data_IF_206479038079
#
_entry.id   IF_206479038079
#
_cell.length_a   1.000
_cell.length_b   1.000
_cell.length_c   1.000
_cell.angle_alpha   90.00
_cell.angle_beta   90.00
_cell.angle_gamma   90.00
#
_symmetry.space_group_name_H-M   'P 1'
#
loop_
_entity.id
_entity.type
_entity.pdbx_description
1 polymer ?
#
# COMPACT_ATOMS: atom_id res chain seq x y z
N UNK A 1 8.61 -30.15 1.12
CA UNK A 1 8.28 -28.85 1.52
C UNK A 1 7.04 -28.26 1.09
N UNK A 2 6.56 -29.72 0.68
CA UNK A 2 4.68 -28.92 0.43
C UNK A 2 3.53 -28.76 1.82
N UNK A 3 4.16 -29.03 2.87
CA UNK A 3 3.20 -29.27 3.98
C UNK A 3 3.43 -28.11 4.86
N UNK A 4 4.25 -27.25 4.60
CA UNK A 4 3.83 -26.36 5.73
C UNK A 4 3.39 -25.17 5.37
N UNK A 5 3.25 -24.49 4.02
CA UNK A 5 2.79 -23.59 3.05
C UNK A 5 1.27 -23.66 3.29
N UNK A 6 0.55 -25.33 3.18
CA UNK A 6 -0.90 -25.48 3.21
C UNK A 6 -1.40 -25.27 5.08
N UNK A 7 -0.21 -25.48 6.06
CA UNK A 7 -0.66 -25.42 7.29
C UNK A 7 -0.92 -23.93 7.69
N UNK A 8 -0.18 -22.79 7.17
CA UNK A 8 -0.82 -21.54 7.59
C UNK A 8 -2.15 -20.85 7.00
N UNK A 9 -2.41 -21.43 5.39
CA UNK A 9 -3.45 -20.81 5.11
C UNK A 9 -4.62 -21.09 5.56
N UNK A 10 -4.30 -22.79 6.55
CA UNK A 10 -5.79 -23.35 6.90
C UNK A 10 -6.15 -22.89 8.37
N UNK A 11 -5.16 -22.43 9.02
CA UNK A 11 -5.18 -22.17 10.73
C UNK A 11 -4.96 -20.49 10.81
N UNK A 12 -4.37 -19.97 9.91
CA UNK A 12 -3.83 -18.78 10.57
C UNK A 12 -4.92 -18.01 9.98
N UNK A 13 -4.98 -16.46 10.76
CA UNK A 13 -5.59 -14.89 9.78
C UNK A 13 -4.40 -14.73 8.78
N UNK A 14 -4.07 -14.27 8.01
CA UNK A 14 -3.18 -13.75 6.98
C UNK A 14 -3.18 -12.28 7.79
N UNK A 15 -2.11 -11.52 8.45
CA UNK A 15 -2.49 -10.06 9.03
C UNK A 15 -1.90 -9.40 7.94
N UNK A 16 -2.44 -8.09 7.92
CA UNK A 16 -2.16 -6.72 7.11
C UNK A 16 -0.96 -6.94 6.71
N UNK A 17 0.51 -6.90 7.56
CA UNK A 17 2.15 -6.85 6.85
C UNK A 17 1.96 -7.66 6.04
N UNK A 18 1.49 -8.91 6.02
CA UNK A 18 1.81 -9.78 4.92
C UNK A 18 1.14 -9.84 3.60
N UNK A 19 0.17 -9.04 3.93
CA UNK A 19 -1.07 -9.10 2.64
C UNK A 19 -0.93 -7.91 1.86
N UNK A 20 0.24 -6.65 2.31
CA UNK A 20 1.02 -6.29 1.71
C UNK A 20 2.24 -6.03 1.22
N UNK A 21 3.02 -6.82 1.99
CA UNK A 21 3.85 -7.44 1.37
C UNK A 21 3.86 -8.16 -0.16
N UNK A 22 3.08 -8.92 0.29
CA UNK A 22 2.12 -10.31 -1.12
C UNK A 22 1.56 -9.13 -2.20
N UNK A 23 0.94 -7.73 -1.93
CA UNK A 23 0.46 -7.35 -2.95
C UNK A 23 1.80 -6.33 -3.96
N UNK A 24 2.64 -6.10 -3.22
CA UNK A 24 3.85 -5.29 -3.38
C UNK A 24 4.27 -6.22 -4.54
N UNK A 25 4.80 -7.81 -4.05
CA UNK A 25 5.20 -8.38 -4.74
C UNK A 25 4.79 -8.87 -6.26
N UNK A 26 3.48 -9.04 -5.74
CA UNK A 26 2.51 -9.48 -6.80
C UNK A 26 2.57 -8.35 -8.13
N UNK A 27 2.36 -6.95 -7.71
CA UNK A 27 2.40 -6.07 -8.50
C UNK A 27 4.14 -5.68 -8.99
N UNK A 28 5.33 -5.99 -8.35
CA UNK A 28 6.59 -5.53 -8.94
C UNK A 28 7.45 -6.44 -9.15
N UNK A 29 7.03 -7.67 -8.76
CA UNK A 29 8.26 -8.83 -8.60
C UNK A 29 7.77 -9.95 -9.74
N UNK A 30 6.67 -10.03 -10.18
CA UNK A 30 5.87 -11.11 -11.05
C UNK A 30 5.89 -10.47 -12.29
N UNK A 31 6.25 -11.36 -13.23
CA UNK A 31 6.78 -11.01 -14.94
C UNK A 31 4.94 -10.29 -15.51
N UNK A 32 4.74 -9.57 -15.95
CA UNK A 32 3.56 -9.15 -16.84
C UNK A 32 2.96 -10.42 -16.94
N UNK A 33 3.48 -11.05 -17.88
CA UNK A 33 2.67 -12.42 -18.84
C UNK A 33 2.75 -13.21 -17.95
N UNK A 34 3.00 -13.62 -16.59
CA UNK A 34 2.54 -14.91 -15.56
C UNK A 34 1.53 -14.09 -14.83
N UNK A 35 1.39 -12.61 -14.78
CA UNK A 35 0.28 -12.61 -13.71
C UNK A 35 -0.94 -12.66 -14.24
N UNK A 36 -1.16 -12.86 -15.00
CA UNK A 36 -3.23 -13.93 -15.75
C UNK A 36 -3.18 -14.89 -15.16
N UNK A 37 -2.09 -15.44 -15.34
CA UNK A 37 -1.79 -17.12 -15.05
C UNK A 37 -2.20 -17.45 -13.51
N UNK A 38 -1.27 -16.31 -13.28
CA UNK A 38 -1.31 -16.25 -11.27
C UNK A 38 -2.93 -15.76 -10.83
N UNK A 39 -3.66 -14.81 -11.26
CA UNK A 39 -4.77 -14.09 -11.03
C UNK A 39 -5.67 -15.65 -11.06
N UNK A 40 -5.55 -16.57 -12.71
CA UNK A 40 -6.65 -17.17 -12.83
C UNK A 40 -6.36 -18.22 -11.78
N UNK A 41 -5.20 -18.95 -11.68
CA UNK A 41 -5.18 -19.81 -10.22
C UNK A 41 -5.66 -19.85 -9.42
N UNK A 42 -5.32 -18.21 -8.79
CA UNK A 42 -6.02 -17.84 -7.26
C UNK A 42 -7.43 -17.90 -7.25
N UNK A 43 -8.17 -17.35 -8.44
CA UNK A 43 -8.99 -17.18 -8.45
C UNK A 43 -10.03 -18.37 -8.30
N UNK A 44 -9.46 -19.27 -9.50
CA UNK A 44 -10.00 -20.83 -9.40
C UNK A 44 -9.59 -21.53 -7.82
N UNK A 45 -8.73 -21.63 -7.52
CA UNK A 45 -8.05 -22.15 -5.98
C UNK A 45 -9.29 -21.58 -4.92
N UNK A 46 -9.28 -20.12 -5.14
CA UNK A 46 -10.92 -19.78 -4.05
C UNK A 46 -11.77 -19.92 -4.63
N UNK A 47 -12.43 -20.20 -5.31
CA UNK A 47 -13.76 -20.67 -6.46
C UNK A 47 -14.10 -22.11 -5.79
N UNK A 48 -13.23 -23.64 -6.44
CA UNK A 48 -13.14 -24.44 -5.73
C UNK A 48 -12.51 -25.04 -4.62
N UNK A 49 -12.03 -24.51 -3.92
CA UNK A 49 -11.64 -25.14 -2.30
C UNK A 49 -12.93 -24.34 -1.01
N UNK A 50 -13.11 -26.04 -0.72
CA UNK A 50 -14.27 -26.24 0.44
C UNK A 50 -14.10 -25.01 1.61
N UNK A 51 -14.93 -24.64 2.10
CA UNK A 51 -15.01 -23.57 2.83
C UNK A 51 -15.43 -24.58 4.15
N UNK A 52 -14.11 -25.81 4.38
CA UNK A 52 -13.98 -26.20 5.87
C UNK A 52 -12.74 -25.60 7.13
N UNK A 53 -12.10 -24.89 6.25
CA UNK A 53 -11.50 -24.09 6.97
C UNK A 53 -11.04 -22.96 6.72
N UNK A 54 -9.49 -21.99 7.02
CA UNK A 54 -9.28 -20.71 7.49
C UNK A 54 -9.03 -20.48 5.43
N UNK A 55 -9.19 -21.39 4.84
CA UNK A 55 -7.97 -20.90 3.72
C UNK A 55 -8.70 -20.77 2.30
N UNK A 56 -10.03 -20.48 2.20
CA UNK A 56 -10.76 -19.90 1.45
C UNK A 56 -10.85 -18.85 1.45
N UNK A 57 -10.87 -18.22 2.79
CA UNK A 57 -10.37 -17.31 3.49
C UNK A 57 -9.67 -16.07 3.10
N UNK A 58 -8.61 -16.93 3.41
CA UNK A 58 -7.58 -16.33 2.89
C UNK A 58 -6.90 -16.34 1.50
N UNK A 59 -7.02 -17.03 0.61
CA UNK A 59 -7.04 -16.72 -0.72
C UNK A 59 -7.87 -15.86 -0.77
N UNK A 60 -9.24 -15.73 -0.93
CA UNK A 60 -10.09 -14.50 -0.77
C UNK A 60 -9.43 -12.70 -0.56
N UNK A 61 -8.50 -12.92 0.40
CA UNK A 61 -7.79 -11.61 1.36
C UNK A 61 -6.50 -11.16 0.14
N UNK A 62 -5.71 -12.70 -0.22
CA UNK A 62 -4.73 -12.34 -0.86
C UNK A 62 -4.74 -11.74 -2.36
N UNK A 63 -6.64 -12.44 -2.67
CA UNK A 63 -7.33 -12.14 -3.85
C UNK A 63 -7.38 -9.90 -3.88
N UNK A 64 -7.85 -9.76 -2.71
CA UNK A 64 -8.00 -8.31 -2.81
C UNK A 64 -6.65 -8.03 -2.21
N UNK A 65 -5.87 -8.14 -1.65
CA UNK A 65 -4.26 -8.13 -1.83
C UNK A 65 -4.07 -7.41 -3.24
N UNK A 66 -4.42 -8.13 -4.28
CA UNK A 66 -3.55 -8.07 -5.44
C UNK A 66 -4.75 -7.10 -6.88
N UNK A 67 -5.27 -6.59 -6.16
CA UNK A 67 -6.60 -5.85 -7.46
C UNK A 67 -5.32 -4.78 -7.52
N UNK A 68 -4.14 -4.37 -7.51
CA UNK A 68 -3.37 -3.73 -8.38
C UNK A 68 -3.20 -4.47 -9.76
N UNK A 69 -3.40 -5.64 -9.75
CA UNK A 69 -3.34 -6.31 -11.19
C UNK A 69 -3.77 -6.53 -11.70
N UNK A 70 -5.47 -6.65 -11.36
CA UNK A 70 -7.17 -7.28 -11.76
C UNK A 70 -6.58 -6.48 -13.22
N UNK A 71 -6.43 -5.62 -13.49
CA UNK A 71 -6.41 -5.58 -14.93
C UNK A 71 -5.97 -6.32 -16.16
N UNK A 72 -5.26 -7.22 -15.89
CA UNK A 72 -4.23 -8.22 -16.39
C UNK A 72 -5.46 -9.55 -16.39
N UNK A 73 -5.92 -9.57 -16.12
CA UNK A 73 -7.51 -10.56 -15.77
C UNK A 73 -8.55 -10.25 -15.80
N UNK A 74 -9.18 -9.96 -17.12
CA UNK A 74 -11.01 -9.50 -17.36
C UNK A 74 -12.07 -9.87 -16.62
N UNK A 75 -11.75 -10.90 -16.08
CA UNK A 75 -12.29 -12.27 -15.18
C UNK A 75 -11.85 -11.60 -13.71
N UNK A 76 -11.25 -10.81 -12.95
CA UNK A 76 -11.05 -10.40 -11.81
C UNK A 76 -12.22 -10.64 -10.93
N UNK A 77 -12.92 -11.25 -10.22
CA UNK A 77 -13.96 -11.44 -9.52
C UNK A 77 -14.07 -11.91 -8.16
N UNK A 78 -14.02 -11.61 -7.05
CA UNK A 78 -14.34 -12.44 -5.46
C UNK A 78 -15.92 -12.23 -5.74
N UNK A 79 -16.04 -13.40 -5.15
CA UNK A 79 -17.29 -13.74 -4.94
C UNK A 79 -18.19 -14.79 -3.75
N UNK A 80 -18.95 -14.43 -3.44
CA UNK A 80 -19.27 -15.54 -2.44
C UNK A 80 -18.82 -15.77 -0.99
N UNK A 81 -18.05 -15.13 -0.14
CA UNK A 81 -16.99 -15.44 0.62
C UNK A 81 -17.29 -13.96 1.64
N UNK A 82 -16.90 -14.65 2.64
CA UNK A 82 -16.50 -13.98 3.69
C UNK A 82 -15.13 -14.15 4.30
N UNK A 83 -14.69 -12.80 4.70
CA UNK A 83 -13.29 -12.22 4.74
C UNK A 83 -13.09 -11.94 6.07
N UNK A 84 -12.05 -12.13 6.92
CA UNK A 84 -11.43 -11.57 8.17
C UNK A 84 -10.94 -10.65 8.34
N UNK A 85 -9.81 -10.82 7.42
CA UNK A 85 -8.13 -9.71 7.27
C UNK A 85 -8.77 -9.27 5.56
N UNK A 86 -8.83 -7.87 5.47
CA UNK A 86 -8.30 -7.82 3.72
C UNK A 86 -7.25 -6.63 4.21
N UNK A 87 -6.46 -6.49 2.79
CA UNK A 87 -5.66 -5.13 2.90
C UNK A 87 -5.56 -5.25 1.41
N UNK A 88 -5.71 -3.48 0.81
CA UNK A 88 -5.81 -3.36 -0.49
C UNK A 88 -4.54 -2.09 -0.25
N UNK A 89 -3.95 -2.08 -0.93
CA UNK A 89 -2.68 -1.16 -1.25
C UNK A 89 -2.44 -0.91 -2.56
N UNK A 90 -1.54 0.24 -3.08
CA UNK A 90 -1.73 1.44 -4.25
C UNK A 90 -2.73 1.61 -4.60
N UNK A 91 -2.38 1.66 -6.12
CA UNK A 91 -3.73 1.43 -7.30
C UNK A 91 -4.47 0.50 -7.52
N UNK A 92 -5.78 0.13 -6.98
CA UNK A 92 -6.59 -0.70 -7.97
C UNK A 92 -6.29 -0.80 -9.45
N UNK A 93 -6.39 -1.68 -10.20
CA UNK A 93 -6.62 -1.38 -11.97
C UNK A 93 -7.74 -2.41 -12.22
N UNK A 94 -8.83 -2.76 -11.21
CA UNK A 94 -10.12 -3.25 -11.94
C UNK A 94 -10.53 -4.36 -10.35
N UNK A 95 -11.46 -4.88 -10.94
CA UNK A 95 -12.09 -5.64 -10.40
C UNK A 95 -13.27 -5.82 -9.63
N UNK A 96 -14.39 -7.13 -9.50
CA UNK A 96 -15.62 -7.03 -9.08
C UNK A 96 -15.49 -7.75 -7.23
N UNK A 97 -15.61 -7.31 -6.71
CA UNK A 97 -16.30 -7.51 -5.24
C UNK A 97 -17.78 -7.87 -5.36
N UNK A 98 -18.04 -9.16 -5.23
CA UNK A 98 -19.39 -9.13 -4.94
C UNK A 98 -19.84 -10.43 -4.26
N UNK A 99 -21.50 -10.11 -3.05
CA UNK A 99 -22.03 -10.87 -2.63
C UNK A 99 -20.39 -10.84 -1.53
N UNK A 100 -19.90 -10.30 -0.60
CA UNK A 100 -18.71 -10.66 0.24
C UNK A 100 -19.22 -9.97 1.57
N UNK A 101 -18.84 -10.51 2.42
CA UNK A 101 -18.52 -9.90 3.81
C UNK A 101 -17.37 -9.78 4.17
N UNK A 102 -16.72 -8.42 4.57
CA UNK A 102 -15.60 -8.12 4.85
C UNK A 102 -15.55 -7.42 6.54
N UNK A 103 -14.86 -8.70 7.24
CA UNK A 103 -15.09 -8.40 8.79
C UNK A 103 -14.16 -6.91 8.86
N UNK A 104 -12.48 -6.89 8.38
CA UNK A 104 -11.76 -5.84 8.45
C UNK A 104 -10.80 -5.29 6.78
N UNK A 105 -11.49 -4.42 6.17
CA UNK A 105 -10.45 -3.81 5.01
C UNK A 105 -9.86 -2.50 5.84
N UNK A 106 -8.33 -2.96 5.46
CA UNK A 106 -7.25 -1.91 5.76
C UNK A 106 -6.88 -1.34 4.45
N UNK A 107 -7.70 -0.67 4.02
CA UNK A 107 -7.02 0.54 2.65
C UNK A 107 -6.12 1.97 2.47
N UNK A 108 -5.85 1.87 3.53
CA UNK A 108 -4.73 3.52 3.90
C UNK A 108 -3.77 4.06 2.49
N UNK A 109 -3.97 4.76 2.39
CA UNK A 109 -3.00 4.92 1.02
C UNK A 109 -3.47 4.65 -0.50
N UNK A 110 -4.35 3.53 -0.23
CA UNK A 110 -5.26 2.86 -1.45
C UNK A 110 -5.99 3.34 -2.50
N UNK A 111 -5.71 3.32 -3.45
CA UNK A 111 -6.98 4.37 -4.45
C UNK A 111 -7.92 2.69 -5.26
N UNK A 112 -8.81 3.01 -4.69
CA UNK A 112 -9.70 1.99 -4.70
C UNK A 112 -10.92 1.75 -5.88
N UNK A 113 -10.81 3.43 -6.93
CA UNK A 113 -12.29 3.90 -7.77
C UNK A 113 -12.12 2.87 -8.94
N UNK A 114 -10.81 2.44 -9.13
CA UNK A 114 -11.50 1.22 -10.33
C UNK A 114 -12.39 -0.08 -9.87
N UNK A 115 -12.61 -0.16 -8.39
CA UNK A 115 -12.70 -1.71 -7.78
C UNK A 115 -14.61 -1.36 -7.59
N UNK A 116 -14.92 -2.18 -7.81
CA UNK A 116 -16.83 -2.67 -8.22
C UNK A 116 -17.24 -3.27 -6.69
N UNK A 117 -17.77 -2.83 -6.00
CA UNK A 117 -18.55 -3.32 -4.82
C UNK A 117 -20.21 -4.12 -4.76
N UNK A 118 -19.86 -4.70 -5.21
CA UNK A 118 -21.65 -5.38 -5.44
C UNK A 118 -22.41 -6.04 -4.14
N UNK A 119 -23.27 -5.80 -3.39
CA UNK A 119 -23.81 -6.45 -2.28
C UNK A 119 -22.70 -6.90 -1.46
N UNK A 120 -21.86 -6.12 -1.11
CA UNK A 120 -20.63 -6.22 -0.57
C UNK A 120 -21.06 -5.35 1.35
N UNK A 121 -20.71 -5.71 2.29
CA UNK A 121 -20.70 -5.36 3.50
C UNK A 121 -19.30 -5.79 4.27
N UNK A 122 -18.84 -4.48 4.69
CA UNK A 122 -17.47 -4.04 5.21
C UNK A 122 -17.97 -3.52 7.04
N UNK A 123 -17.23 -4.35 8.08
CA UNK A 123 -17.92 -4.20 9.27
C UNK A 123 -16.66 -3.10 9.64
N UNK A 124 -15.20 -3.08 9.54
CA UNK A 124 -14.26 -2.12 10.21
C UNK A 124 -13.70 -1.81 9.20
N UNK A 125 -13.93 -0.73 8.93
CA UNK A 125 -12.54 0.32 7.37
C UNK A 125 -11.80 0.65 8.56
N UNK A 126 -10.46 0.46 7.52
CA UNK A 126 -9.12 1.18 8.17
C UNK A 126 -8.48 2.02 6.99
N UNK A 127 -8.64 3.24 7.01
CA UNK A 127 -8.34 4.00 6.41
C UNK A 127 -7.62 5.67 6.70
N UNK A 128 -7.02 5.78 5.71
CA UNK A 128 -6.59 7.73 5.76
C UNK A 128 -7.28 8.74 4.67
N UNK A 129 -6.74 9.83 5.01
CA UNK A 129 -7.10 11.09 4.38
C UNK A 129 -7.03 10.68 2.83
N UNK A 130 -6.00 10.00 2.46
CA UNK A 130 -5.31 9.20 1.38
C UNK A 130 -6.13 8.11 0.31
N UNK A 131 -6.86 7.46 1.26
CA UNK A 131 -8.15 6.47 0.65
C UNK A 131 -8.80 6.92 -0.25
N UNK A 132 -8.65 6.99 -1.65
CA UNK A 132 -9.70 6.92 -3.06
C UNK A 132 -10.22 5.53 -2.61
N UNK A 133 -11.97 5.72 -2.50
CA UNK A 133 -13.38 5.11 -2.30
C UNK A 133 -14.11 4.98 -4.24
N UNK A 134 -14.07 3.84 -4.37
CA UNK A 134 -15.06 4.08 -5.62
C UNK A 134 -16.61 4.33 -4.97
N UNK A 135 -17.36 5.11 -5.94
CA UNK A 135 -19.26 5.24 -5.97
C UNK A 135 -20.16 3.97 -5.18
N UNK A 136 -19.69 2.95 -5.37
CA UNK A 136 -20.12 1.63 -5.22
C UNK A 136 -19.38 1.24 -3.72
N UNK A 137 -18.81 1.92 -3.14
CA UNK A 137 -17.95 1.38 -1.72
C UNK A 137 -19.42 1.45 -0.76
N UNK A 138 -19.28 0.27 0.02
CA UNK A 138 -20.06 -0.24 0.85
C UNK A 138 -19.94 0.76 2.33
N UNK A 139 -21.46 1.12 2.80
CA UNK A 139 -21.26 2.05 4.31
C UNK A 139 -20.44 0.68 5.37
N UNK A 140 -19.62 1.81 6.24
CA UNK A 140 -19.09 0.25 7.36
C UNK A 140 -19.70 1.14 8.34
N UNK A 141 -19.91 -0.28 9.07
CA UNK A 141 -20.31 0.03 11.14
C UNK A 141 -19.20 0.80 11.52
N UNK A 142 -17.71 0.93 11.19
CA UNK A 142 -17.11 1.38 11.76
C UNK A 142 -16.13 1.84 10.86
N UNK A 143 -15.43 2.89 11.05
CA UNK A 143 -14.82 3.36 10.35
C UNK A 143 -13.19 3.94 11.63
N UNK A 144 -12.18 3.57 11.23
CA UNK A 144 -10.75 3.82 11.99
C UNK A 144 -9.92 4.72 10.68
N UNK A 145 -10.06 6.05 10.74
CA UNK A 145 -9.26 7.14 10.86
C UNK A 145 -7.73 6.91 11.05
N UNK A 146 -6.74 6.82 10.14
CA UNK A 146 -5.72 6.88 11.03
C UNK A 146 -4.84 8.08 10.94
N UNK A 147 -5.68 9.06 10.09
CA UNK A 147 -4.89 10.76 9.92
C UNK A 147 -5.46 11.68 11.00
N UNK A 148 -6.72 10.85 11.97
CA UNK A 148 -7.44 11.96 12.90
C UNK A 148 -6.92 11.22 14.01
N UNK A 149 -6.16 12.43 14.87
CA UNK A 149 -6.12 12.15 16.64
C UNK A 149 -6.85 11.44 17.22
N UNK A 150 -7.93 11.39 16.68
CA UNK A 150 -9.56 10.83 17.59
C UNK A 150 -9.71 9.71 17.24
N UNK A 151 -10.60 8.31 17.79
CA UNK A 151 -10.56 7.69 17.81
C UNK A 151 -11.12 7.08 16.84
N UNK A 152 -11.80 5.74 16.82
CA UNK A 152 -12.50 4.49 16.43
C UNK A 152 -14.09 5.87 15.95
N UNK A 153 -14.57 5.49 14.90
CA UNK A 153 -15.93 6.43 14.57
C UNK A 153 -16.86 5.05 14.65
N UNK A 154 -17.66 5.26 15.56
CA UNK A 154 -19.02 3.98 15.56
C UNK A 154 -19.91 4.40 14.59
N UNK A 155 -20.62 5.85 14.82
CA UNK A 155 -21.92 6.05 14.65
C UNK A 155 -21.94 5.80 12.97
N UNK A 156 -22.96 5.50 12.50
CA UNK A 156 -23.62 5.19 11.46
C UNK A 156 -23.49 6.83 10.69
N UNK A 157 -24.16 7.72 11.20
CA UNK A 157 -24.47 8.73 10.24
C UNK A 157 -23.06 9.31 10.29
N UNK A 158 -22.40 8.93 11.29
CA UNK A 158 -20.53 9.96 11.11
C UNK A 158 -20.01 8.73 10.33
N UNK A 159 -20.27 7.62 9.84
CA UNK A 159 -19.64 6.46 8.99
C UNK A 159 -19.98 7.60 7.80
N UNK A 160 -21.29 7.12 7.37
CA UNK A 160 -22.03 7.92 5.92
C UNK A 160 -21.33 9.06 5.55
N UNK A 161 -21.22 10.20 6.71
CA UNK A 161 -20.61 11.53 6.71
C UNK A 161 -19.09 11.58 6.04
N UNK A 162 -18.31 10.68 6.77
CA UNK A 162 -16.84 10.43 6.41
C UNK A 162 -17.02 9.49 4.88
N UNK A 163 -17.77 8.84 4.33
CA UNK A 163 -17.84 8.10 3.39
C UNK A 163 -17.94 8.98 2.19
N UNK A 164 -18.92 9.64 2.34
CA UNK A 164 -19.51 11.07 1.92
C UNK A 164 -18.40 12.30 1.22
N UNK A 165 -18.05 12.65 2.28
CA UNK A 165 -16.55 13.56 2.20
C UNK A 165 -15.49 13.09 1.34
N UNK A 166 -14.83 11.70 1.44
CA UNK A 166 -14.33 10.93 0.30
C UNK A 166 -14.43 10.80 -0.75
N UNK A 167 -16.01 10.58 -1.12
CA UNK A 167 -16.44 10.47 -2.19
C UNK A 167 -16.69 12.33 -3.22
N UNK A 168 -17.47 13.26 -2.48
CA UNK A 168 -17.57 14.63 -3.07
C UNK A 168 -16.00 15.20 -2.94
N UNK A 169 -15.36 15.40 -2.02
CA UNK A 169 -13.77 15.43 -2.13
C UNK A 169 -12.83 14.09 -1.84
N UNK A 170 -12.99 13.79 -3.08
CA UNK A 170 -11.70 12.71 -3.30
C UNK A 170 -10.08 13.31 -2.56
N UNK A 171 -9.52 12.60 -2.68
CA UNK A 171 -7.89 13.43 -2.59
C UNK A 171 -7.86 13.92 -3.84
N UNK A 172 -7.51 15.07 -4.41
CA UNK A 172 -7.40 15.89 -5.58
C UNK A 172 -6.12 14.97 -6.06
N UNK A 173 -6.13 14.45 -7.20
CA UNK A 173 -4.95 14.27 -7.93
C UNK A 173 -4.44 15.50 -8.54
N UNK A 174 -3.65 16.52 -8.00
CA UNK A 174 -3.03 17.65 -8.29
C UNK A 174 -2.91 18.73 -7.24
N UNK A 175 -2.56 19.02 -5.97
CA UNK A 175 -1.71 19.76 -5.94
C UNK A 175 -0.16 19.03 -5.03
N UNK A 176 0.20 17.89 -5.98
CA UNK A 176 1.95 16.90 -5.78
C UNK A 176 2.40 18.59 -6.12
N UNK A 177 3.27 18.35 -5.24
CA UNK A 177 4.78 18.77 -5.07
C UNK A 177 5.49 18.15 -6.20
N UNK A 178 5.21 16.76 -7.19
CA UNK A 178 5.80 16.33 -8.36
C UNK A 178 4.67 16.58 -9.16
N UNK A 179 5.24 17.12 -10.60
CA UNK A 179 4.62 17.38 -11.60
C UNK A 179 3.91 15.60 -12.08
N UNK A 180 2.95 15.21 -12.36
CA UNK A 180 2.38 14.28 -12.75
C UNK A 180 3.47 13.47 -13.90
N UNK A 181 3.93 14.03 -14.89
CA UNK A 181 4.98 13.32 -15.48
C UNK A 181 5.91 12.43 -14.96
N UNK A 182 6.15 12.86 -13.64
CA UNK A 182 7.52 12.41 -13.38
C UNK A 182 7.39 11.15 -11.44
N UNK A 183 5.51 11.16 -11.78
CA UNK A 183 5.16 10.58 -10.61
C UNK A 183 5.79 9.13 -10.95
N UNK A 184 5.93 8.79 -12.18
CA UNK A 184 6.19 7.31 -12.35
C UNK A 184 8.20 7.17 -12.61
N UNK A 185 8.81 8.36 -12.14
CA UNK A 185 10.09 8.42 -12.02
C UNK A 185 10.65 7.20 -11.22
N UNK A 186 11.62 6.47 -11.68
CA UNK A 186 12.47 5.72 -10.85
C UNK A 186 13.05 5.83 -9.52
N UNK A 187 13.10 7.33 -9.33
CA UNK A 187 13.54 8.24 -7.91
C UNK A 187 12.22 7.81 -7.41
N UNK A 188 11.25 9.05 -7.70
CA UNK A 188 9.89 8.89 -7.05
C UNK A 188 9.52 7.84 -6.21
N UNK A 189 9.87 6.66 -7.37
CA UNK A 189 8.90 4.95 -6.78
C UNK A 189 9.85 4.91 -5.53
N UNK A 190 11.29 5.31 -5.74
CA UNK A 190 12.31 4.84 -4.62
C UNK A 190 12.03 5.49 -3.35
N UNK A 191 12.14 6.85 -3.51
CA UNK A 191 11.87 7.53 -2.51
C UNK A 191 10.28 7.40 -1.35
N UNK A 192 9.07 6.37 -2.20
CA UNK A 192 8.17 6.52 -1.62
C UNK A 192 8.51 4.96 -0.93
N UNK A 193 9.35 4.47 -1.14
CA UNK A 193 9.43 2.60 -1.03
C UNK A 193 10.00 3.13 0.60
N UNK A 194 11.48 4.00 0.10
CA UNK A 194 12.22 4.13 1.30
C UNK A 194 11.26 4.64 2.44
N UNK A 195 10.61 5.64 2.72
CA UNK A 195 9.12 6.38 3.22
C UNK A 195 8.58 5.49 3.90
N UNK A 196 8.09 4.41 3.33
CA UNK A 196 7.03 3.11 3.37
C UNK A 196 7.62 2.12 3.98
N UNK A 197 9.07 2.09 4.50
CA UNK A 197 9.56 1.00 5.24
C UNK A 197 9.78 1.62 6.98
N UNK A 198 8.84 0.41 7.42
CA UNK A 198 8.29 0.39 8.84
C UNK A 198 10.06 0.29 9.70
N UNK A 199 10.85 -0.20 9.18
CA UNK A 199 11.94 -0.12 9.93
C UNK A 199 12.38 1.83 10.42
N UNK A 200 12.36 1.93 11.29
CA UNK A 200 13.18 3.51 12.14
C UNK A 200 14.40 3.45 11.33
N UNK A 201 15.23 2.73 11.11
CA UNK A 201 16.82 2.89 10.80
C UNK A 201 17.04 1.44 9.36
N UNK A 202 17.29 2.54 8.17
CA UNK A 202 17.92 1.46 7.35
C UNK A 202 19.38 1.33 7.50
N UNK A 203 19.78 -0.02 7.52
CA UNK A 203 21.40 -0.01 7.31
C UNK A 203 21.72 -1.26 6.03
N UNK A 204 22.78 -1.44 5.56
CA UNK A 204 23.34 -2.10 4.52
C UNK A 204 23.59 -3.19 4.93
N UNK A 205 22.66 -4.28 4.65
CA UNK A 205 23.24 -6.16 5.30
C UNK A 205 22.37 -6.23 6.56
N UNK A 206 21.53 -5.42 6.88
CA UNK A 206 20.27 -5.59 8.01
C UNK A 206 19.16 -7.01 6.99
N UNK A 207 18.53 -5.94 5.96
CA UNK A 207 17.72 -6.36 5.62
C UNK A 207 17.54 -6.49 3.98
N UNK A 208 17.47 -7.34 2.99
CA UNK A 208 16.87 -7.37 1.79
C UNK A 208 15.95 -5.89 1.26
N UNK A 209 15.38 -5.92 1.60
CA UNK A 209 14.27 -4.64 1.64
C UNK A 209 15.35 -3.02 1.67
N UNK A 210 15.80 -2.90 2.58
CA UNK A 210 17.16 -1.95 3.12
C UNK A 210 18.11 -2.09 2.24
N UNK A 211 18.87 -2.69 1.85
CA UNK A 211 19.74 -2.87 0.69
C UNK A 211 19.27 -2.76 -0.31
N UNK A 212 17.76 -2.77 -1.30
CA UNK A 212 16.72 -2.85 -2.06
C UNK A 212 17.37 -1.18 -2.59
N UNK A 213 17.11 -0.70 -1.37
CA UNK A 213 17.03 1.17 -1.50
C UNK A 213 18.33 2.10 -1.40
N UNK A 214 19.71 1.21 -0.72
CA UNK A 214 20.51 1.64 -0.53
C UNK A 214 21.52 1.78 -1.54
N UNK A 215 21.13 0.96 -2.64
CA UNK A 215 21.90 0.26 -3.34
C UNK A 215 21.38 0.81 -4.64
N UNK A 216 20.46 1.58 -4.94
CA UNK A 216 19.64 1.85 -5.88
C UNK A 216 20.74 2.86 -6.47
N UNK A 217 20.70 3.24 -8.17
CA UNK A 217 21.23 4.33 -8.42
C UNK A 217 21.11 5.58 -8.11
N UNK A 218 19.47 6.07 -7.63
CA UNK A 218 19.31 7.58 -7.31
C UNK A 218 19.27 7.54 -5.99
N UNK A 219 19.52 6.36 -5.40
CA UNK A 219 19.47 6.74 -3.82
C UNK A 219 20.41 7.85 -3.67
N UNK A 220 21.81 8.26 -4.03
CA UNK A 220 22.64 9.15 -3.50
C UNK A 220 22.28 10.61 -3.55
N UNK A 221 21.39 10.59 -5.09
CA UNK A 221 20.95 11.92 -5.02
C UNK A 221 19.80 12.20 -4.30
N UNK A 222 18.67 11.33 -3.44
CA UNK A 222 17.75 11.35 -2.80
C UNK A 222 18.12 11.21 -1.93
N UNK A 223 19.78 10.82 -1.19
CA UNK A 223 20.01 11.04 0.15
C UNK A 223 20.33 12.80 0.58
N UNK A 224 21.28 12.89 -0.33
CA UNK A 224 21.75 14.29 -0.40
C UNK A 224 20.80 15.43 -0.22
N UNK A 225 19.82 15.15 -1.26
CA UNK A 225 18.73 16.25 -0.77
C UNK A 225 18.33 16.55 0.27
N UNK A 226 17.25 14.99 0.76
CA UNK A 226 17.00 14.60 2.25
C UNK A 226 18.17 15.17 2.94
N UNK A 227 19.20 15.01 2.99
CA UNK A 227 19.90 15.17 4.42
C UNK A 227 19.80 16.91 4.10
N UNK A 228 20.06 17.52 3.10
CA UNK A 228 20.45 18.76 2.51
C UNK A 228 18.78 19.78 3.34
N UNK A 229 17.70 19.37 3.46
CA UNK A 229 16.79 19.73 3.52
C UNK A 229 16.18 19.49 5.33
N UNK A 230 17.05 18.90 6.15
CA UNK A 230 17.33 18.28 7.39
C UNK A 230 15.56 16.75 7.12
N UNK A 231 15.67 16.05 6.28
CA UNK A 231 14.32 15.31 6.17
C UNK A 231 15.21 13.83 6.70
N UNK A 232 16.31 14.17 6.26
CA UNK A 232 17.79 12.71 6.82
C UNK A 232 17.93 12.68 7.68
N UNK A 233 18.49 11.73 9.06
CA UNK A 233 19.03 11.35 10.09
C UNK A 233 20.12 10.77 9.70
N UNK A 234 21.48 10.92 9.83
CA UNK A 234 22.12 9.55 9.58
C UNK A 234 22.97 9.70 11.29
N UNK A 235 23.13 7.96 11.23
CA UNK A 235 24.00 7.63 12.47
C UNK A 235 24.91 6.71 12.01
N UNK A 236 26.71 6.92 12.72
CA UNK A 236 27.17 5.91 12.52
C UNK A 236 27.21 4.75 13.91
N UNK A 237 26.93 3.88 14.02
CA UNK A 237 26.83 3.32 15.21
C UNK A 237 27.84 1.96 15.18
N UNK A 238 28.75 2.07 16.13
CA UNK A 238 29.64 0.35 16.36
C UNK A 238 28.81 -0.15 16.64
N UNK A 239 28.82 -1.37 16.07
CA UNK A 239 28.42 -2.63 15.90
C UNK A 239 29.46 -3.74 15.80
N UNK A 240 30.04 -4.25 17.19
CA UNK A 240 31.64 -5.03 16.99
C UNK A 240 31.82 -5.47 15.85
N UNK A 241 32.84 -4.39 15.63
CA UNK A 241 33.95 -4.70 13.99
C UNK A 241 33.55 -3.02 13.72
N UNK A 242 33.28 -3.09 11.98
CA UNK A 242 33.51 -1.90 11.35
C UNK A 242 32.10 -0.79 11.65
N UNK A 243 32.04 0.51 11.55
CA UNK A 243 31.31 1.43 11.70
C UNK A 243 29.80 1.49 10.83
N UNK A 244 28.74 0.99 11.26
CA UNK A 244 27.83 0.88 10.50
C UNK A 244 26.74 1.93 10.50
N UNK A 245 26.91 2.54 9.40
CA UNK A 245 26.03 4.30 8.67
C UNK A 245 24.39 3.50 8.65
N UNK A 246 24.07 3.67 9.90
CA UNK A 246 22.22 3.95 9.71
C UNK A 246 21.77 4.81 9.26
N UNK A 247 20.63 4.91 8.60
CA UNK A 247 19.56 6.01 7.52
C UNK A 247 18.58 6.18 8.63
N UNK A 248 17.81 6.62 8.76
CA UNK A 248 16.67 7.20 9.18
C UNK A 248 15.54 8.21 8.14
N UNK A 249 14.77 8.20 7.53
CA UNK A 249 13.89 9.29 6.98
C UNK A 249 12.84 9.89 8.00
N UNK A 250 12.97 11.23 8.40
CA UNK A 250 12.44 11.56 8.96
C UNK A 250 11.27 12.51 8.20
N UNK A 251 10.29 12.86 9.33
CA UNK A 251 9.06 13.17 8.28
C UNK A 251 8.62 12.01 7.07
N UNK A 252 8.23 10.97 7.15
CA UNK A 252 8.21 10.13 6.40
C UNK A 252 6.69 9.97 5.78
N UNK A 253 5.64 10.32 6.71
CA UNK A 253 4.47 10.50 6.70
C UNK A 253 4.34 11.81 5.79
N UNK A 254 4.74 13.35 6.32
CA UNK A 254 4.54 14.22 5.36
C UNK A 254 5.20 14.10 4.12
N UNK A 255 6.49 13.51 3.73
CA UNK A 255 7.20 13.55 2.50
C UNK A 255 6.03 12.54 1.62
N UNK A 256 5.25 11.43 2.12
CA UNK A 256 4.41 10.45 1.25
C UNK A 256 2.88 11.43 1.01
N UNK A 257 2.47 12.15 1.83
CA UNK A 257 1.40 13.21 1.59
C UNK A 257 2.12 14.20 0.57
N UNK A 258 3.30 14.13 0.64
CA UNK A 258 3.83 15.78 -0.03
C UNK A 258 3.04 16.84 0.36
N UNK A 259 3.17 16.97 2.03
CA UNK A 259 2.53 18.03 2.72
C UNK A 259 2.76 19.01 1.98
N UNK A 260 2.20 20.56 1.26
CA UNK A 260 2.41 21.28 0.97
C UNK A 260 2.22 22.42 2.19
N UNK A 261 2.15 22.30 3.37
CA UNK A 261 2.31 23.37 4.41
C UNK A 261 3.90 23.28 5.35
N UNK A 262 4.62 22.02 5.28
CA UNK A 262 5.75 22.07 5.49
C UNK A 262 6.84 22.69 4.21
N UNK A 263 7.75 23.44 4.64
CA UNK A 263 8.85 24.50 3.85
C UNK A 263 9.49 23.25 3.47
N UNK A 264 9.96 22.32 4.18
CA UNK A 264 11.09 21.50 4.11
C UNK A 264 11.12 20.50 2.91
N UNK A 265 9.94 20.04 3.43
CA UNK A 265 8.82 19.18 2.04
C UNK A 265 8.37 19.60 0.91
N UNK A 266 8.55 20.87 0.95
CA UNK A 266 8.41 21.52 -0.33
C UNK A 266 9.51 21.70 -0.87
N UNK A 267 10.40 22.48 -0.04
CA UNK A 267 11.77 22.61 -0.77
C UNK A 267 12.24 21.45 -1.34
N UNK A 268 12.65 20.72 -0.31
CA UNK A 268 13.17 19.32 -0.92
C UNK A 268 12.28 18.34 -2.18
N UNK A 269 10.76 18.40 -2.97
CA UNK A 269 10.38 18.30 -3.65
C UNK A 269 10.65 19.13 -4.86
N UNK A 270 10.21 20.09 -4.80
CA UNK A 270 10.84 21.54 -5.96
C UNK A 270 12.47 21.17 -6.14
N UNK A 271 13.30 20.71 -5.08
CA UNK A 271 14.91 20.45 -5.76
C UNK A 271 15.26 19.34 -6.38
N UNK A 272 14.45 18.17 -5.78
CA UNK A 272 14.22 16.82 -6.71
C UNK A 272 13.53 17.07 -7.70
N UNK A 273 12.45 17.34 -8.22
CA UNK A 273 12.50 18.05 -9.16
C UNK A 273 13.06 18.34 -10.45
N UNK A 274 14.13 19.89 -9.65
CA UNK A 274 15.03 20.27 -10.25
C UNK A 274 15.63 19.42 -10.72
N UNK A 275 16.30 18.53 -10.42
CA UNK A 275 17.52 17.57 -10.84
C UNK A 275 16.45 16.34 -11.67
N UNK A 276 15.48 16.01 -11.29
CA UNK A 276 15.09 14.78 -12.19
C UNK A 276 14.71 15.35 -13.75
N UNK A 277 14.83 16.74 -13.70
CA UNK A 277 14.20 17.51 -15.30
C UNK A 277 16.01 17.80 -15.74
N UNK A 278 16.64 18.14 -15.43
CA UNK A 278 17.92 18.47 -15.23
C UNK A 278 19.16 17.94 -15.59
N UNK A 279 18.95 16.70 -14.69
CA UNK A 279 20.05 15.64 -14.65
C UNK A 279 19.49 14.40 -15.68
N UNK A 280 19.10 14.48 -16.83
CA UNK A 280 19.06 13.49 -17.42
C UNK A 280 20.22 12.97 -17.90
N UNK A 281 20.71 11.81 -17.13
CA UNK A 281 21.87 10.97 -17.94
C UNK A 281 21.96 9.76 -18.98
#
# INVERSE_FOLDING_TARGET
MSSQSGRILSRNILGSSFLETFGDVVSSVLPKHDIPTFCERLLSMFQNYPPIDRTRRNLGSLAVASLTVAEFYSKFQISDIELDECRATGTASGGVIKNAFISQLDCRGANLSAVQFENTSVISLIADRETVLPDSFPEPQQIRDISRSAGTIFSPEECRAWINDHLENPPTEDISLVPVTLKQHPAIKLLQRACRIRQYWLRRGDDIYAARILDDAWWPAIERLLAANDLLKVELRQASGTDARFVHVRQADDILVENENDPAVVRFYRELVAELTEGSL
#
